data_IF_875205960755
#
_entry.id   IF_875205960755
#
_cell.length_a   1.000
_cell.length_b   1.000
_cell.length_c   1.000
_cell.angle_alpha   90.00
_cell.angle_beta   90.00
_cell.angle_gamma   90.00
#
_symmetry.space_group_name_H-M   'P 1'
#
loop_
_entity.id
_entity.type
_entity.pdbx_description
1 polymer ?
#
# COMPACT_ATOMS: atom_id res chain seq x y z
N UNK A 1 6.18 36.39 14.52
CA UNK A 1 5.29 35.97 15.79
C UNK A 1 4.55 35.01 15.29
N UNK A 2 4.90 33.64 15.22
CA UNK A 2 3.77 32.63 14.87
C UNK A 2 2.61 32.22 15.60
N UNK A 3 1.86 32.74 15.02
CA UNK A 3 0.50 32.45 15.55
C UNK A 3 0.30 30.76 16.06
N UNK A 4 -0.16 30.93 17.27
CA UNK A 4 -0.22 29.03 17.25
C UNK A 4 -1.19 28.78 16.74
N UNK A 5 -1.78 28.31 15.17
CA UNK A 5 -2.01 27.97 14.62
C UNK A 5 -2.58 26.29 15.20
N UNK A 6 -4.25 26.39 15.38
CA UNK A 6 -4.28 25.06 16.03
C UNK A 6 -4.18 23.69 15.10
N UNK A 7 -3.78 22.89 14.96
CA UNK A 7 -3.71 21.89 14.03
C UNK A 7 -4.96 21.27 13.60
N UNK A 8 -5.29 21.75 12.34
CA UNK A 8 -6.14 20.71 11.76
C UNK A 8 -7.09 22.08 10.71
N UNK A 9 -6.87 23.49 11.30
CA UNK A 9 -7.83 24.13 10.49
C UNK A 9 -7.47 25.08 9.57
N UNK A 10 -6.32 24.74 8.80
CA UNK A 10 -6.43 25.17 7.54
C UNK A 10 -5.96 23.67 6.57
N UNK A 11 -6.82 22.52 6.69
CA UNK A 11 -6.27 21.56 6.15
C UNK A 11 -7.25 21.85 4.51
N UNK A 12 -6.39 21.84 3.75
CA UNK A 12 -7.55 21.70 2.38
C UNK A 12 -7.52 20.11 1.58
N UNK A 13 -6.19 19.62 1.95
CA UNK A 13 -6.79 17.82 1.70
C UNK A 13 -6.17 16.89 3.00
N UNK A 14 -6.82 15.63 2.36
CA UNK A 14 -6.56 14.85 3.76
C UNK A 14 -5.93 13.57 2.86
N UNK A 15 -5.05 12.84 3.34
CA UNK A 15 -4.20 11.57 2.73
C UNK A 15 -4.20 10.75 3.58
N UNK A 16 -4.52 9.29 3.42
CA UNK A 16 -4.62 8.17 3.86
C UNK A 16 -3.78 7.21 3.54
N UNK A 17 -3.38 6.50 4.60
CA UNK A 17 -2.59 4.80 4.36
C UNK A 17 -4.09 3.80 4.36
N UNK A 18 -3.48 2.47 3.72
CA UNK A 18 -4.44 1.91 3.80
C UNK A 18 -4.79 0.78 4.41
N UNK A 19 -3.72 -0.32 4.90
CA UNK A 19 -3.13 -1.54 5.35
C UNK A 19 -3.04 -0.72 6.55
N UNK A 20 -4.29 -1.23 7.38
CA UNK A 20 -4.19 -1.39 9.13
C UNK A 20 -5.06 0.61 9.34
N UNK A 21 -5.00 0.95 8.69
CA UNK A 21 -5.77 1.95 8.57
C UNK A 21 -7.12 1.95 7.50
N UNK A 22 -7.54 2.25 6.89
CA UNK A 22 -8.60 2.46 6.11
C UNK A 22 -9.40 0.75 6.57
N UNK A 23 -8.08 0.33 5.72
CA UNK A 23 -8.65 -1.91 5.51
C UNK A 23 -7.84 -2.21 6.79
N UNK A 24 -8.58 -3.10 7.41
CA UNK A 24 -7.89 -4.10 8.33
C UNK A 24 -8.01 -5.49 7.57
N UNK A 25 -6.26 -6.04 7.17
CA UNK A 25 -6.40 -6.74 6.62
C UNK A 25 -5.11 -8.01 6.88
N UNK A 26 -5.30 -9.15 6.71
CA UNK A 26 -4.30 -10.25 7.34
C UNK A 26 -4.02 -10.92 6.30
N UNK A 27 -2.66 -11.18 5.52
CA UNK A 27 -2.12 -12.01 4.56
C UNK A 27 -0.89 -13.16 5.38
N UNK A 28 -1.03 -13.98 4.79
CA UNK A 28 0.19 -14.96 4.71
C UNK A 28 1.02 -15.52 4.01
N UNK A 29 1.20 -14.03 3.38
CA UNK A 29 2.46 -14.16 1.61
C UNK A 29 3.45 -15.67 1.97
N UNK A 30 3.71 -15.90 3.13
CA UNK A 30 5.06 -16.85 2.99
C UNK A 30 4.32 -18.70 2.95
N UNK A 31 2.97 -18.53 2.82
CA UNK A 31 2.07 -19.33 3.35
C UNK A 31 2.21 -21.32 2.84
N UNK A 32 2.26 -22.35 2.97
CA UNK A 32 2.44 -22.97 1.89
C UNK A 32 1.52 -23.27 0.89
N UNK A 33 0.48 -23.24 1.18
CA UNK A 33 -0.54 -22.97 -0.33
C UNK A 33 -0.84 -21.90 -0.79
N UNK A 34 0.00 -20.90 -0.47
CA UNK A 34 -0.15 -19.65 -1.93
C UNK A 34 1.45 -20.48 -2.57
N UNK A 35 2.32 -21.43 -2.20
CA UNK A 35 3.18 -21.30 -3.55
C UNK A 35 2.90 -22.63 -3.69
N UNK A 36 1.72 -23.67 -3.32
CA UNK A 36 1.16 -24.98 -3.95
C UNK A 36 0.25 -24.56 -4.58
N UNK A 37 -0.80 -23.28 -4.64
CA UNK A 37 -1.57 -22.96 -5.94
C UNK A 37 -0.52 -21.91 -7.36
N UNK A 38 0.40 -21.53 -6.78
CA UNK A 38 1.15 -20.82 -7.92
C UNK A 38 1.94 -21.97 -8.58
N UNK A 39 2.48 -23.32 -8.08
CA UNK A 39 3.23 -24.42 -8.41
C UNK A 39 2.40 -24.91 -9.79
N UNK A 40 1.42 -24.92 -8.97
CA UNK A 40 0.31 -26.08 -9.95
C UNK A 40 -0.39 -25.09 -10.92
N UNK A 41 -0.27 -23.60 -10.66
CA UNK A 41 -0.84 -22.98 -12.20
C UNK A 41 0.27 -22.67 -12.85
N UNK A 42 2.24 -22.72 -12.47
CA UNK A 42 2.93 -22.69 -13.60
C UNK A 42 3.22 -24.01 -14.06
N UNK A 43 2.97 -25.47 -13.96
CA UNK A 43 3.09 -26.49 -14.26
C UNK A 43 1.71 -26.03 -15.57
N UNK A 44 1.04 -25.81 -15.29
CA UNK A 44 -0.11 -25.56 -16.77
C UNK A 44 0.30 -24.39 -18.28
N UNK A 45 1.53 -23.90 -17.22
CA UNK A 45 2.08 -23.04 -18.19
C UNK A 45 3.70 -23.48 -19.07
N UNK A 46 4.03 -24.65 -18.73
CA UNK A 46 5.38 -25.50 -18.73
C UNK A 46 6.38 -25.20 -18.08
N UNK A 47 6.07 -24.39 -16.98
CA UNK A 47 6.99 -24.23 -15.80
C UNK A 47 6.93 -24.88 -14.82
N UNK A 48 7.95 -25.99 -14.43
CA UNK A 48 8.23 -27.01 -13.45
C UNK A 48 9.08 -27.28 -12.31
N UNK A 49 8.25 -26.42 -11.12
CA UNK A 49 8.91 -26.22 -9.90
C UNK A 49 8.40 -26.10 -8.94
N UNK A 50 8.77 -27.15 -7.92
CA UNK A 50 8.24 -27.62 -6.89
C UNK A 50 7.83 -26.18 -5.84
N UNK A 51 6.71 -26.42 -4.85
CA UNK A 51 6.49 -25.19 -4.15
C UNK A 51 7.40 -24.96 -3.13
N UNK A 52 8.05 -25.58 -2.54
CA UNK A 52 9.21 -24.78 -1.48
C UNK A 52 10.46 -24.17 -2.31
N UNK A 53 11.08 -24.47 -3.68
CA UNK A 53 11.71 -24.14 -4.42
C UNK A 53 11.29 -22.63 -5.35
N UNK A 54 9.94 -22.92 -5.41
CA UNK A 54 9.73 -21.49 -5.23
C UNK A 54 9.43 -20.65 -4.62
N UNK A 55 9.16 -21.17 -3.62
CA UNK A 55 8.85 -20.11 -2.12
C UNK A 55 10.58 -19.40 -2.01
N UNK A 56 11.21 -20.61 -1.79
CA UNK A 56 12.95 -19.64 -1.61
C UNK A 56 13.32 -18.92 -3.37
N UNK A 57 13.01 -19.36 -4.08
CA UNK A 57 13.64 -18.61 -5.36
C UNK A 57 12.36 -16.99 -5.31
N UNK A 58 11.23 -17.19 -5.44
CA UNK A 58 10.70 -15.37 -4.93
C UNK A 58 11.19 -14.83 -3.98
N UNK A 59 11.36 -14.87 -2.41
CA UNK A 59 12.00 -14.74 -1.06
C UNK A 59 13.07 -14.08 -1.47
N UNK A 60 13.80 -14.68 -2.16
CA UNK A 60 15.33 -14.33 -2.54
C UNK A 60 15.28 -13.35 -2.95
N UNK A 61 14.69 -13.45 -4.58
CA UNK A 61 14.56 -12.33 -6.08
C UNK A 61 13.83 -11.27 -4.80
N UNK A 62 12.72 -11.03 -4.02
CA UNK A 62 12.44 -10.09 -3.60
C UNK A 62 13.69 -9.44 -2.40
N UNK A 63 14.42 -10.00 -2.09
CA UNK A 63 15.56 -9.63 -0.83
C UNK A 63 16.53 -8.93 -1.74
N UNK A 64 16.98 -9.50 -2.85
CA UNK A 64 17.72 -8.60 -3.86
C UNK A 64 17.49 -7.70 -4.34
N UNK A 65 16.26 -7.73 -4.86
CA UNK A 65 15.42 -6.31 -5.52
C UNK A 65 15.83 -5.17 -4.80
N UNK A 66 15.29 -5.43 -3.27
CA UNK A 66 15.64 -4.29 -2.09
C UNK A 66 17.23 -4.16 -1.58
N UNK A 67 17.95 -4.72 -2.19
CA UNK A 67 19.17 -5.00 -1.67
C UNK A 67 20.23 -4.30 -2.74
N UNK A 68 20.02 -4.33 -3.75
CA UNK A 68 20.07 -3.38 -5.19
C UNK A 68 20.05 -2.91 -5.41
N UNK A 69 18.55 -1.76 -4.99
CA UNK A 69 18.04 -0.72 -4.98
C UNK A 69 18.56 0.47 -4.47
N UNK A 70 18.60 1.74 -5.36
CA UNK A 70 19.68 3.02 -4.76
C UNK A 70 18.40 3.60 -3.72
N UNK A 71 17.29 3.25 -3.42
CA UNK A 71 16.51 3.72 -2.71
C UNK A 71 16.86 3.36 -1.33
N UNK A 72 17.08 4.54 -0.43
CA UNK A 72 16.96 3.84 1.23
C UNK A 72 15.65 3.56 1.88
N UNK A 73 14.82 3.31 1.63
CA UNK A 73 13.46 2.56 1.71
C UNK A 73 13.11 1.57 0.33
N UNK A 74 13.85 0.88 -0.06
CA UNK A 74 13.74 0.22 -1.34
C UNK A 74 11.78 -0.44 -1.50
N UNK A 75 10.96 -0.42 -2.10
CA UNK A 75 10.37 -1.18 -2.36
C UNK A 75 10.53 -2.30 -3.68
N UNK A 76 9.70 -3.46 -3.67
CA UNK A 76 9.71 -4.39 -4.55
C UNK A 76 9.21 -4.64 -5.73
N UNK A 77 9.71 -5.18 -6.86
CA UNK A 77 8.43 -5.61 -7.77
C UNK A 77 8.24 -7.23 -7.55
N UNK A 78 7.11 -7.13 -7.15
CA UNK A 78 6.39 -8.33 -7.43
C UNK A 78 6.08 -9.64 -8.65
N UNK A 79 5.72 -8.72 -9.81
CA UNK A 79 5.59 -8.94 -11.55
C UNK A 79 6.51 -8.92 -12.10
N UNK A 80 7.49 -8.27 -11.82
CA UNK A 80 9.02 -8.06 -11.92
C UNK A 80 9.35 -9.58 -11.61
N UNK A 81 9.12 -9.96 -9.90
CA UNK A 81 9.83 -11.09 -9.39
C UNK A 81 9.28 -12.36 -10.35
N UNK A 82 7.76 -12.52 -10.49
CA UNK A 82 7.57 -13.68 -11.52
C UNK A 82 7.64 -13.50 -12.66
N UNK A 83 8.15 -12.64 -13.51
CA UNK A 83 7.93 -12.28 -14.43
C UNK A 83 9.38 -12.88 -15.01
N UNK A 84 10.67 -12.84 -13.69
CA UNK A 84 11.97 -12.94 -14.16
C UNK A 84 11.94 -14.99 -13.49
N UNK A 85 10.91 -15.34 -12.76
CA UNK A 85 11.04 -17.24 -12.49
C UNK A 85 10.23 -17.58 -13.98
N UNK A 86 8.99 -17.12 -14.47
CA UNK A 86 8.50 -17.70 -15.45
C UNK A 86 10.02 -17.52 -16.92
N UNK A 87 10.17 -16.54 -17.04
CA UNK A 87 11.57 -16.68 -17.92
C UNK A 87 12.83 -17.53 -17.78
N UNK A 88 12.93 -17.54 -16.58
CA UNK A 88 14.49 -18.79 -16.38
C UNK A 88 14.01 -19.87 -16.31
N UNK A 89 12.65 -20.61 -15.87
CA UNK A 89 12.05 -21.69 -15.99
C UNK A 89 11.09 -22.43 -17.57
N UNK A 90 10.71 -21.26 -18.42
CA UNK A 90 10.40 -21.36 -19.33
C UNK A 90 11.02 -22.71 -20.26
N UNK A 91 9.82 -23.92 -20.42
CA UNK A 91 10.22 -24.56 -21.24
C UNK A 91 9.98 -24.17 -22.69
N UNK A 92 10.32 -25.15 -23.77
CA UNK A 92 9.89 -25.15 -25.18
C UNK A 92 8.43 -24.77 -25.37
N UNK A 93 7.07 -25.77 -24.52
CA UNK A 93 5.85 -25.41 -24.32
C UNK A 93 5.85 -24.08 -23.89
N UNK A 94 6.44 -23.20 -22.70
CA UNK A 94 6.25 -21.95 -22.27
C UNK A 94 6.69 -20.96 -23.50
N UNK A 95 7.58 -21.02 -24.23
CA UNK A 95 8.22 -20.05 -24.98
C UNK A 95 6.85 -20.16 -26.27
N UNK A 96 6.56 -20.99 -26.62
CA UNK A 96 5.52 -21.38 -27.43
C UNK A 96 4.15 -20.75 -27.44
N UNK A 97 4.03 -20.79 -25.65
CA UNK A 97 2.31 -20.03 -25.46
C UNK A 97 2.35 -18.48 -26.73
N UNK A 98 0.98 -17.89 -26.48
CA UNK A 98 0.45 -16.93 -27.53
C UNK A 98 1.38 -15.74 -26.51
N UNK A 99 1.86 -14.79 -27.27
CA UNK A 99 2.74 -13.49 -26.82
C UNK A 99 1.71 -12.76 -25.63
N UNK A 100 0.80 -12.87 -25.86
CA UNK A 100 -0.07 -11.64 -25.17
C UNK A 100 -0.20 -12.57 -23.83
N UNK A 101 -0.42 -14.07 -23.46
CA UNK A 101 -0.58 -14.93 -22.42
C UNK A 101 0.77 -14.65 -21.86
N UNK A 102 1.99 -15.12 -22.52
CA UNK A 102 3.38 -14.86 -21.84
C UNK A 102 3.49 -13.80 -20.71
N UNK A 103 3.03 -12.81 -21.63
CA UNK A 103 3.13 -11.34 -20.67
C UNK A 103 2.28 -10.85 -19.61
N UNK A 104 0.68 -11.70 -19.58
CA UNK A 104 -0.03 -11.80 -18.37
C UNK A 104 0.73 -12.26 -17.67
N UNK A 105 1.28 -13.72 -17.77
CA UNK A 105 1.56 -14.30 -16.67
C UNK A 105 1.76 -13.87 -15.18
N UNK A 106 3.23 -12.89 -15.31
CA UNK A 106 3.46 -12.33 -13.82
C UNK A 106 2.20 -11.57 -13.62
N UNK A 107 1.45 -10.91 -14.48
CA UNK A 107 0.82 -10.06 -12.73
C UNK A 107 -0.46 -11.21 -12.20
N UNK A 108 -0.72 -12.34 -13.69
CA UNK A 108 -1.56 -13.06 -12.97
C UNK A 108 -1.17 -14.05 -12.02
N UNK A 109 0.20 -14.59 -11.59
CA UNK A 109 0.73 -15.10 -10.76
C UNK A 109 0.48 -14.33 -9.34
N UNK A 110 1.27 -12.48 -9.17
CA UNK A 110 0.96 -11.81 -8.65
C UNK A 110 -0.42 -11.53 -8.05
N UNK A 111 -1.45 -11.62 -8.43
CA UNK A 111 -2.94 -10.86 -8.35
C UNK A 111 -3.35 -12.93 -7.61
N UNK A 112 -2.79 -13.63 -8.31
CA UNK A 112 -2.93 -15.49 -7.44
C UNK A 112 -2.86 -15.39 -6.04
N UNK A 113 -0.77 -15.28 -6.00
CA UNK A 113 -0.65 -15.00 -4.73
C UNK A 113 -1.11 -14.29 -3.52
N UNK A 114 -1.08 -13.61 -4.25
CA UNK A 114 -1.72 -12.42 -3.31
C UNK A 114 -3.00 -12.95 -2.93
N UNK A 115 -4.13 -13.65 -3.94
CA UNK A 115 -5.82 -13.88 -3.09
C UNK A 115 -5.58 -14.98 -2.47
N UNK A 116 -4.84 -15.82 -2.57
CA UNK A 116 -4.56 -17.10 -1.88
C UNK A 116 -3.96 -16.14 -0.35
N UNK A 117 -3.08 -15.78 -0.31
CA UNK A 117 -2.09 -15.03 0.83
C UNK A 117 -3.29 -14.46 1.82
N UNK A 118 -3.72 -13.65 1.60
CA UNK A 118 -5.15 -13.03 1.68
C UNK A 118 -6.07 -13.78 2.84
N UNK A 119 -5.89 -13.53 4.36
CA UNK A 119 -6.94 -14.19 5.18
C UNK A 119 -7.91 -13.69 5.65
N UNK A 120 -7.85 -12.43 5.58
CA UNK A 120 -8.92 -11.54 6.22
C UNK A 120 -8.53 -9.86 4.95
N UNK A 121 -9.85 -8.99 4.74
CA UNK A 121 -10.10 -8.16 4.06
C UNK A 121 -11.25 -7.60 4.01
N UNK A 122 -11.40 -6.28 5.13
CA UNK A 122 -12.85 -5.68 5.64
C UNK A 122 -12.31 -4.46 6.15
N UNK A 123 -13.25 -3.20 5.89
CA UNK A 123 -13.33 -2.19 6.79
C UNK A 123 -12.94 -1.88 8.09
N UNK A 124 -12.33 -0.97 8.54
CA UNK A 124 -12.22 -0.59 9.83
C UNK A 124 -13.75 0.03 9.90
N UNK A 125 -14.23 -0.08 11.32
CA UNK A 125 -15.71 0.25 11.22
C UNK A 125 -15.63 2.15 11.19
N UNK A 126 -17.19 2.57 10.18
CA UNK A 126 -16.90 3.70 10.46
C UNK A 126 -15.79 4.61 9.17
N UNK A 127 -15.11 3.78 8.93
CA UNK A 127 -14.70 4.41 7.41
C UNK A 127 -15.05 5.16 6.33
N UNK A 128 -16.09 4.44 5.95
CA UNK A 128 -17.05 4.62 4.24
C UNK A 128 -18.16 5.77 5.08
N UNK A 129 -18.93 6.05 6.32
CA UNK A 129 -19.35 7.18 6.41
C UNK A 129 -18.65 8.18 6.69
N UNK A 130 -16.98 7.98 7.19
CA UNK A 130 -16.48 9.27 7.10
C UNK A 130 -16.42 9.88 5.70
N UNK A 131 -15.36 9.20 5.09
CA UNK A 131 -14.73 9.49 3.53
C UNK A 131 -16.07 9.48 2.83
N UNK A 132 -17.34 9.34 3.08
CA UNK A 132 -18.44 10.15 2.20
C UNK A 132 -18.74 11.67 2.56
N UNK A 133 -18.33 11.85 4.23
CA UNK A 133 -18.62 13.49 4.82
C UNK A 133 -17.81 13.62 4.43
N UNK A 134 -16.61 13.45 4.17
CA UNK A 134 -15.28 14.00 4.18
C UNK A 134 -15.21 14.93 2.08
N UNK A 135 -15.38 13.34 1.73
CA UNK A 135 -15.28 13.88 0.02
C UNK A 135 -15.71 15.12 -0.29
N UNK A 136 -16.87 15.81 0.17
CA UNK A 136 -17.73 16.58 -0.35
C UNK A 136 -17.20 18.29 0.30
N UNK A 137 -15.82 17.92 1.47
CA UNK A 137 -15.40 19.31 1.47
C UNK A 137 -13.72 19.07 1.12
N UNK A 138 -13.36 18.01 1.15
CA UNK A 138 -11.60 17.60 0.79
C UNK A 138 -11.44 17.04 -0.32
N UNK A 139 -10.52 17.00 -0.61
CA UNK A 139 -10.02 16.47 -1.74
C UNK A 139 -9.11 14.99 -0.98
N UNK A 140 -9.86 14.07 -1.49
CA UNK A 140 -9.09 12.85 -1.06
C UNK A 140 -8.21 12.01 -1.55
N UNK A 141 -6.66 11.63 -1.07
CA UNK A 141 -5.81 10.72 -1.82
C UNK A 141 -5.47 9.31 -0.88
N UNK A 142 -4.82 8.62 -1.50
CA UNK A 142 -4.12 7.25 -0.65
C UNK A 142 -2.83 7.72 -1.10
N UNK A 143 -1.58 7.18 -0.41
CA UNK A 143 -0.59 6.54 -0.25
C UNK A 143 -0.40 6.01 0.47
N UNK A 144 0.17 4.63 -0.32
CA UNK A 144 -0.06 3.04 0.37
C UNK A 144 1.65 2.50 -0.07
N UNK A 145 1.74 1.66 1.29
CA UNK A 145 2.82 0.55 0.92
C UNK A 145 2.25 -0.53 0.48
N UNK A 146 1.85 -0.77 -1.27
CA UNK A 146 1.42 -1.84 -1.58
C UNK A 146 2.06 -1.91 -2.86
N UNK A 147 1.71 -3.07 -3.52
CA UNK A 147 2.02 -3.49 -5.32
C UNK A 147 0.50 -3.24 -6.23
N UNK A 148 0.49 -2.54 -7.38
CA UNK A 148 -0.35 -2.06 -8.02
C UNK A 148 -0.91 -3.01 -8.31
N UNK A 149 -0.54 -4.93 -8.65
CA UNK A 149 -1.48 -5.62 -8.86
C UNK A 149 -2.47 -5.68 -8.36
N UNK A 150 -2.48 -5.67 -6.85
CA UNK A 150 -3.36 -5.62 -5.92
C UNK A 150 -4.38 -4.38 -5.49
N UNK A 151 -3.20 -3.00 -4.87
CA UNK A 151 -3.98 -2.28 -3.58
C UNK A 151 -5.31 -1.79 -4.25
N UNK A 152 -5.45 -1.33 -5.72
CA UNK A 152 -6.91 -0.77 -6.71
C UNK A 152 -7.74 -2.13 -6.37
N UNK A 153 -7.62 -3.33 -6.48
CA UNK A 153 -8.51 -4.26 -6.29
C UNK A 153 -8.62 -4.27 -5.07
N UNK A 154 -7.83 -4.29 -3.81
CA UNK A 154 -8.61 -4.29 -2.51
C UNK A 154 -9.24 -3.75 -2.19
N UNK A 155 -8.90 -1.97 -2.76
CA UNK A 155 -9.57 -0.83 -2.58
C UNK A 155 -10.95 -0.94 -2.97
N UNK A 156 -11.04 -1.36 -4.43
CA UNK A 156 -12.53 -2.20 -4.76
C UNK A 156 -13.37 -2.84 -3.93
N UNK A 157 -12.89 -3.91 -3.89
CA UNK A 157 -13.14 -5.30 -3.07
C UNK A 157 -13.99 -4.80 -1.74
N UNK A 158 -13.69 -3.85 -1.28
CA UNK A 158 -13.92 -3.00 0.03
C UNK A 158 -14.95 -1.68 0.16
N UNK A 159 -15.03 -1.62 -1.20
CA UNK A 159 -16.10 -0.19 -2.18
C UNK A 159 -15.49 0.98 -1.64
N UNK A 160 -14.17 1.13 -1.47
CA UNK A 160 -13.30 2.16 -1.44
C UNK A 160 -12.73 2.66 -2.35
N UNK A 161 -12.24 2.39 -3.34
CA UNK A 161 -11.48 2.85 -4.63
C UNK A 161 -11.98 4.19 -5.00
N UNK A 162 -13.46 4.58 -5.01
CA UNK A 162 -14.06 5.80 -6.03
C UNK A 162 -13.71 6.90 -5.59
N UNK A 163 -13.56 6.89 -3.61
CA UNK A 163 -12.81 8.27 -3.00
C UNK A 163 -11.76 9.23 -3.40
N UNK A 164 -10.92 8.20 -3.63
CA UNK A 164 -9.37 8.80 -3.23
C UNK A 164 -9.01 8.80 -5.21
N UNK A 165 -8.30 10.23 -5.14
CA UNK A 165 -7.91 10.82 -6.30
C UNK A 165 -6.62 11.50 -6.13
N UNK A 166 -5.54 11.26 -6.29
CA UNK A 166 -4.86 10.27 -6.60
C UNK A 166 -4.76 9.14 -6.06
N UNK A 167 -4.55 8.15 -6.39
CA UNK A 167 -3.58 6.66 -5.58
C UNK A 167 -2.31 6.55 -5.65
N UNK A 168 -1.73 6.59 -4.92
CA UNK A 168 -0.08 6.40 -4.77
C UNK A 168 0.36 5.07 -4.30
N UNK A 169 0.89 4.34 -4.84
CA UNK A 169 1.05 2.82 -4.65
C UNK A 169 2.47 3.05 -5.02
N UNK A 170 3.49 2.43 -4.10
CA UNK A 170 4.87 2.51 -3.70
C UNK A 170 5.72 1.35 -4.47
N UNK A 171 4.62 0.56 -4.97
CA UNK A 171 5.45 -0.73 -5.89
C UNK A 171 5.45 -0.06 -7.50
N UNK A 172 4.62 0.98 -7.91
CA UNK A 172 4.77 1.47 -9.13
C UNK A 172 6.07 2.69 -9.05
N UNK A 173 6.72 2.91 -8.06
CA UNK A 173 7.89 4.02 -7.96
C UNK A 173 9.54 3.22 -7.48
N UNK A 174 8.90 1.98 -6.57
CA UNK A 174 10.46 1.17 -6.57
C UNK A 174 11.12 1.88 -5.24
N UNK A 175 10.33 2.50 -4.32
CA UNK A 175 10.53 2.71 -3.35
C UNK A 175 9.21 3.37 -2.20
N UNK A 176 9.25 3.00 -1.22
CA UNK A 176 8.06 3.25 0.09
C UNK A 176 8.14 4.21 1.63
N UNK A 177 7.18 4.21 1.71
CA UNK A 177 7.21 4.87 3.13
C UNK A 177 8.19 4.53 4.10
N UNK A 178 8.88 6.04 4.71
CA UNK A 178 8.77 7.01 5.18
C UNK A 178 9.62 7.70 4.17
N UNK A 179 9.82 7.21 2.82
CA UNK A 179 10.42 8.20 1.82
C UNK A 179 9.76 9.37 1.02
N UNK A 180 10.26 10.83 1.43
CA UNK A 180 9.11 11.77 1.55
C UNK A 180 8.50 12.14 0.55
N UNK A 181 9.02 11.19 -1.28
CA UNK A 181 9.31 11.68 -2.14
C UNK A 181 7.43 10.63 -2.64
N UNK A 182 6.98 9.77 -1.95
CA UNK A 182 5.91 9.18 -2.17
C UNK A 182 4.86 10.36 -1.58
N UNK A 183 4.56 10.76 -0.68
CA UNK A 183 4.09 11.80 0.10
C UNK A 183 3.74 13.18 -1.29
N UNK A 184 5.26 13.09 -1.35
CA UNK A 184 5.26 14.80 -2.02
C UNK A 184 4.52 13.95 -3.80
N UNK A 185 4.33 12.70 -4.47
CA UNK A 185 3.31 12.85 -5.47
C UNK A 185 2.23 13.11 -5.40
N UNK A 186 1.86 12.95 -4.04
CA UNK A 186 -0.13 12.67 -3.87
C UNK A 186 0.00 14.44 -3.44
N UNK A 187 0.47 15.00 -2.97
CA UNK A 187 0.43 16.44 -2.74
C UNK A 187 0.46 17.32 -3.95
N UNK A 188 1.41 17.08 -4.99
CA UNK A 188 1.35 17.76 -6.51
C UNK A 188 0.52 17.53 -7.22
N UNK A 189 -0.18 16.13 -7.19
CA UNK A 189 -1.41 16.02 -8.28
C UNK A 189 -2.74 16.62 -7.17
N UNK A 190 -2.20 16.57 -5.82
CA UNK A 190 -3.76 17.50 -5.43
C UNK A 190 -3.19 19.19 -5.27
N UNK A 191 -2.45 19.13 -5.73
CA UNK A 191 -1.60 21.14 -5.69
C UNK A 191 -1.34 21.81 -4.42
N UNK A 192 -1.61 20.76 -3.03
CA UNK A 192 -1.73 20.92 -2.41
C UNK A 192 -0.47 21.52 -1.36
N UNK A 193 -0.28 22.22 -0.70
CA UNK A 193 0.92 22.64 -0.19
C UNK A 193 1.27 21.53 1.43
N UNK A 194 2.71 20.64 1.48
CA UNK A 194 2.27 19.73 3.05
C UNK A 194 1.49 20.62 4.16
N UNK A 195 1.86 21.55 4.69
CA UNK A 195 1.32 21.93 5.59
C UNK A 195 -0.50 22.82 5.59
N UNK A 196 -0.68 22.32 4.60
CA UNK A 196 -1.95 22.49 4.59
C UNK A 196 -3.11 21.11 4.38
N UNK A 197 -1.83 20.37 4.18
CA UNK A 197 -2.56 18.59 4.05
C UNK A 197 -2.61 17.91 5.14
N UNK A 198 -3.66 16.60 5.51
CA UNK A 198 -3.45 15.90 7.09
C UNK A 198 -3.03 14.71 6.06
N UNK A 199 -2.65 13.98 7.00
CA UNK A 199 -2.14 12.45 7.15
C UNK A 199 -2.63 11.60 7.81
N UNK A 200 -3.60 10.45 7.34
CA UNK A 200 -3.95 9.37 8.65
C UNK A 200 -3.78 8.20 8.29
N UNK A 201 -2.64 7.36 9.44
CA UNK A 201 -1.85 6.84 9.46
C UNK A 201 -1.77 5.76 10.52
N UNK A 202 -1.92 4.55 10.14
CA UNK A 202 -1.63 3.59 11.43
C UNK A 202 -0.28 3.12 12.26
N UNK A 203 1.17 3.79 11.49
CA UNK A 203 2.46 3.18 11.86
C UNK A 203 3.40 4.42 11.92
N UNK A 204 3.87 4.72 13.28
CA UNK A 204 4.85 5.91 13.96
C UNK A 204 6.24 6.17 12.87
N UNK A 205 6.37 5.18 12.12
CA UNK A 205 7.75 5.39 11.40
C UNK A 205 7.32 5.82 9.89
N UNK A 206 6.32 4.96 9.94
CA UNK A 206 6.03 4.75 7.72
C UNK A 206 5.08 6.10 7.67
N UNK A 207 4.26 6.04 8.56
CA UNK A 207 3.16 7.51 8.38
C UNK A 207 3.07 8.64 9.13
N UNK A 208 3.08 8.63 10.35
CA UNK A 208 3.83 9.80 10.94
C UNK A 208 4.96 10.41 10.82
N UNK A 209 6.18 9.70 11.01
CA UNK A 209 7.31 10.44 10.52
C UNK A 209 8.12 10.44 9.07
N UNK A 210 7.17 10.30 8.64
CA UNK A 210 7.00 10.46 7.26
C UNK A 210 6.74 11.56 7.23
N UNK A 211 4.88 11.70 7.13
CA UNK A 211 4.71 13.00 6.97
C UNK A 211 4.68 14.14 7.57
N UNK A 212 5.17 13.78 8.81
CA UNK A 212 6.14 14.78 9.95
C UNK A 212 7.26 15.61 9.56
N UNK A 213 7.92 14.61 8.32
CA UNK A 213 9.53 15.32 7.91
C UNK A 213 8.65 16.50 6.95
N UNK A 214 7.77 16.28 6.05
CA UNK A 214 7.52 17.40 5.52
C UNK A 214 6.75 18.44 5.78
N UNK A 215 5.96 18.43 6.91
CA UNK A 215 5.33 19.61 7.78
C UNK A 215 3.96 19.34 7.84
N UNK A 216 3.33 18.36 7.15
CA UNK A 216 1.91 17.89 7.17
C UNK A 216 1.46 17.33 8.66
N UNK A 217 0.29 18.11 8.54
CA UNK A 217 -1.09 17.41 10.39
C UNK A 217 -0.92 15.83 10.24
N UNK A 218 -0.78 15.42 10.92
CA UNK A 218 -0.36 13.67 11.58
C UNK A 218 -1.27 13.42 12.39
N UNK A 219 -2.34 12.52 11.68
CA UNK A 219 -3.04 11.56 12.69
C UNK A 219 -2.89 9.93 12.98
N UNK A 220 -2.69 9.52 14.17
CA UNK A 220 -2.33 8.35 14.12
C UNK A 220 -3.55 7.69 14.41
N UNK A 221 -4.10 6.42 13.87
CA UNK A 221 -5.33 5.71 13.89
C UNK A 221 -4.61 4.63 14.77
N UNK A 222 -5.17 4.55 15.87
CA UNK A 222 -4.37 3.53 17.08
C UNK A 222 -5.10 2.37 16.42
N UNK A 223 -5.33 1.53 15.52
CA UNK A 223 -5.20 0.24 14.69
C UNK A 223 -4.53 -1.49 15.96
N UNK A 224 -4.57 -2.13 15.07
CA UNK A 224 -3.96 -3.46 16.01
C UNK A 224 -2.73 -3.88 15.21
N UNK A 225 -2.59 -2.74 14.23
CA UNK A 225 -1.23 -3.05 13.06
C UNK A 225 -0.60 -1.75 13.24
N UNK A 226 0.93 -1.88 12.65
CA UNK A 226 1.23 -0.62 12.60
C UNK A 226 2.81 -0.63 13.76
N UNK A 227 3.57 -0.10 13.83
CA UNK A 227 4.96 0.24 14.85
C UNK A 227 3.87 1.41 15.36
N UNK A 228 4.14 1.02 16.93
CA UNK A 228 3.39 2.62 18.20
C UNK A 228 4.10 3.25 18.38
N UNK A 229 5.67 3.67 18.52
CA UNK A 229 6.29 4.08 18.98
C UNK A 229 7.61 4.62 18.24
N UNK A 230 8.21 5.49 17.84
CA UNK A 230 9.06 5.52 17.13
C UNK A 230 9.96 6.81 17.51
N UNK A 231 11.51 6.57 18.26
CA UNK A 231 12.26 8.02 18.72
C UNK A 231 11.17 8.72 19.36
N UNK A 232 11.02 10.03 19.71
CA UNK A 232 10.61 11.46 19.88
C UNK A 232 9.76 11.60 19.39
N UNK A 233 9.10 11.18 17.79
CA UNK A 233 7.82 11.48 16.92
C UNK A 233 6.70 11.10 18.11
N UNK A 234 6.13 12.26 17.75
CA UNK A 234 4.34 12.16 18.56
C UNK A 234 3.84 12.76 16.82
N UNK A 235 2.98 12.03 16.86
CA UNK A 235 1.45 12.59 15.87
C UNK A 235 0.87 13.85 16.51
N UNK A 236 0.25 14.18 15.50
CA UNK A 236 -0.79 15.81 16.24
C UNK A 236 -1.86 15.31 17.02
N UNK A 237 -2.28 14.37 16.18
CA UNK A 237 -3.79 13.49 16.79
C UNK A 237 -3.49 12.12 16.90
N UNK A 238 -4.38 11.77 17.93
CA UNK A 238 -4.47 10.43 17.74
C UNK A 238 -5.76 9.62 17.68
N UNK A 239 -6.04 8.97 17.27
CA UNK A 239 -7.95 8.77 17.30
C UNK A 239 -7.60 7.16 17.07
N UNK A 240 -8.70 6.35 17.71
CA UNK A 240 -8.93 5.43 17.94
C UNK A 240 -10.80 4.89 17.34
N UNK A 241 -11.45 5.78 16.66
CA UNK A 241 -12.41 5.59 15.75
C UNK A 241 -12.45 6.57 14.28
N UNK A 242 -12.65 6.56 13.20
CA UNK A 242 -12.84 7.39 12.22
C UNK A 242 -13.28 8.51 11.92
N UNK A 243 -14.32 8.66 12.80
CA UNK A 243 -15.13 9.78 13.27
C UNK A 243 -14.89 10.76 14.20
N UNK A 244 -13.86 10.41 14.79
CA UNK A 244 -12.91 11.62 15.73
C UNK A 244 -12.08 12.60 14.22
N UNK A 245 -12.30 12.47 13.16
CA UNK A 245 -11.78 13.09 11.90
C UNK A 245 -12.54 14.21 11.72
N UNK A 246 -13.45 14.21 11.84
CA UNK A 246 -14.82 15.16 11.67
C UNK A 246 -15.08 16.01 12.37
N UNK A 247 -14.64 15.71 14.09
CA UNK A 247 -14.47 17.10 14.66
C UNK A 247 -13.02 17.11 14.44
N UNK A 248 -12.16 17.00 14.28
CA UNK A 248 -10.63 17.79 14.15
C UNK A 248 -10.71 18.28 12.97
N UNK A 249 -11.34 18.36 11.86
CA UNK A 249 -11.38 19.03 10.85
C UNK A 249 -13.08 19.80 11.04
N UNK A 250 -13.08 19.99 11.89
CA UNK A 250 -14.48 20.94 12.03
C UNK A 250 -16.04 20.39 11.15
N UNK A 251 -16.06 19.42 10.65
CA UNK A 251 -17.30 19.06 9.69
C UNK A 251 -18.26 17.92 10.86
N UNK A 252 -19.33 19.26 11.14
CA UNK A 252 -20.15 18.88 12.19
C UNK A 252 -21.90 18.93 11.16
#
# INVERSE_FOLDING_TARGET
VERDREPGSDVEAVLFDVNGTLINIRTEDGADDVFQAAARFLTYQGVDLGPADLRALYFTMMKAQRSLSPHQHPEFDAVGIWRIIVERHATAYTRALPVVKREQLPLILAELTRGVARRRLTQYPNVRAVLEELRGRFPLAVVTDAQSAWARAELHQVGLLDFFDPIVVSGDHGFRKPDPQLFTLALRALRVAPNRAMYVGNDMYRDIHGARRLGMTTVLFASDQGVKTYEDVAPDFIITDHRELLGILGAR
#
